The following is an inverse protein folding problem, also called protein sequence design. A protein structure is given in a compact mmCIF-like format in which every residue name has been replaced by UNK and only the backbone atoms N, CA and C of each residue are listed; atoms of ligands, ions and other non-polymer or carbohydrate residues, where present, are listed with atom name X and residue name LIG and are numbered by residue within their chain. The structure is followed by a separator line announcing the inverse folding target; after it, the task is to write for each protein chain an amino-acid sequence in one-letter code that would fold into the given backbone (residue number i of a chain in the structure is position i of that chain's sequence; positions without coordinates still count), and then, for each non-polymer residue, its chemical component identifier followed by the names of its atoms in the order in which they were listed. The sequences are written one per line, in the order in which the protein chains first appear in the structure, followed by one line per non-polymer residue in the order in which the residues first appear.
data_IF_754370601660
#
_entry.id   IF_754370601660
#
_cell.length_a   1.000
_cell.length_b   1.000
_cell.length_c   1.000
_cell.angle_alpha   90.00
_cell.angle_beta   90.00
_cell.angle_gamma   90.00
#
_symmetry.space_group_name_H-M   'P 1'
#
loop_
_entity.id
_entity.type
_entity.pdbx_description
1 polymer ?
#
# COMPACT_ATOMS: atom_id res chain seq x y z
N UNK A 1 25.65 -8.01 -19.45
CA UNK A 1 24.99 -7.21 -18.34
C UNK A 1 23.94 -8.20 -17.81
N UNK A 2 24.63 -9.02 -16.49
CA UNK A 2 24.03 -9.50 -15.96
C UNK A 2 22.75 -8.94 -14.79
N UNK A 3 21.75 -9.78 -15.42
CA UNK A 3 20.49 -9.43 -14.96
C UNK A 3 20.21 -9.98 -13.59
N UNK A 4 20.66 -9.26 -12.49
CA UNK A 4 20.77 -9.39 -10.86
C UNK A 4 19.69 -9.16 -11.00
N UNK A 5 18.36 -9.48 -10.86
CA UNK A 5 16.84 -9.39 -10.16
C UNK A 5 17.43 -9.22 -8.51
N UNK A 6 17.16 -7.64 -8.36
CA UNK A 6 17.69 -7.19 -7.08
C UNK A 6 16.89 -8.73 -6.09
N UNK A 7 17.07 -9.24 -5.16
CA UNK A 7 16.40 -9.61 -4.01
C UNK A 7 15.48 -8.69 -3.39
N UNK A 8 14.31 -8.84 -3.53
CA UNK A 8 13.21 -7.67 -3.03
C UNK A 8 12.58 -9.07 -2.12
N UNK A 9 12.49 -8.68 -0.59
CA UNK A 9 11.93 -9.42 0.56
C UNK A 9 10.36 -10.06 0.28
N UNK A 10 9.80 -10.93 1.23
CA UNK A 10 8.39 -10.91 0.83
C UNK A 10 7.62 -9.99 0.96
N UNK A 11 6.90 -9.97 -0.40
CA UNK A 11 6.06 -8.76 -0.71
C UNK A 11 4.21 -9.03 0.46
N UNK A 12 4.18 -10.19 0.33
CA UNK A 12 2.89 -10.35 1.59
C UNK A 12 3.32 -10.19 3.19
N UNK A 13 2.31 -9.77 3.50
CA UNK A 13 2.83 -9.54 5.38
C UNK A 13 2.62 -11.14 5.88
N UNK A 14 3.55 -11.49 6.63
CA UNK A 14 3.46 -12.89 7.11
C UNK A 14 2.19 -13.23 8.01
N UNK A 15 1.25 -12.06 8.39
CA UNK A 15 0.13 -12.08 9.63
C UNK A 15 -0.45 -10.81 8.97
N UNK A 16 -1.89 -11.52 8.79
CA UNK A 16 -3.27 -10.25 8.37
C UNK A 16 -4.35 -10.25 8.98
N UNK A 17 -4.83 -9.34 9.58
CA UNK A 17 -5.92 -9.33 9.88
C UNK A 17 -6.72 -8.37 9.08
N UNK A 18 -7.56 -8.26 8.46
CA UNK A 18 -8.45 -7.04 7.40
C UNK A 18 -9.68 -7.53 7.17
N UNK A 19 -10.67 -6.48 7.78
CA UNK A 19 -12.08 -6.97 7.41
C UNK A 19 -12.19 -7.10 6.18
N UNK A 20 -13.70 -7.75 5.47
CA UNK A 20 -13.51 -8.12 4.03
C UNK A 20 -13.89 -6.43 3.65
N UNK A 21 -13.99 -5.89 2.37
CA UNK A 21 -14.07 -5.02 1.96
C UNK A 21 -14.09 -5.24 0.27
N UNK A 22 -14.68 -4.49 -0.37
CA UNK A 22 -15.20 -4.73 -2.17
C UNK A 22 -14.41 -2.98 -2.62
N UNK A 23 -14.26 -2.48 -2.19
CA UNK A 23 -13.68 -0.83 -2.71
C UNK A 23 -12.79 -0.83 -2.25
N UNK A 24 -11.28 0.28 -3.14
CA UNK A 24 -10.82 0.74 -2.32
C UNK A 24 -10.15 2.19 -3.40
N UNK A 25 -9.55 3.24 -2.57
CA UNK A 25 -9.16 4.44 -3.43
C UNK A 25 -7.94 4.01 -3.59
N UNK A 26 -7.44 3.32 -3.50
CA UNK A 26 -5.55 2.88 -3.49
C UNK A 26 -5.54 2.99 -4.89
N UNK A 27 -6.09 2.59 -5.93
CA UNK A 27 -5.57 2.28 -7.41
C UNK A 27 -5.55 4.69 -7.69
N UNK A 28 -5.99 5.00 -7.57
CA UNK A 28 -6.01 6.60 -7.48
C UNK A 28 -5.18 7.33 -7.11
N UNK A 29 -5.04 6.91 -5.63
CA UNK A 29 -3.54 7.37 -5.03
C UNK A 29 -2.49 6.93 -5.28
N UNK A 30 -2.24 5.62 -6.07
CA UNK A 30 -1.14 5.24 -6.70
C UNK A 30 -1.13 6.17 -8.04
N UNK A 31 -2.02 5.94 -8.30
CA UNK A 31 -1.74 6.81 -10.27
C UNK A 31 -1.07 8.23 -9.75
N UNK A 32 -1.90 9.37 -8.84
CA UNK A 32 -1.60 10.37 -8.50
C UNK A 32 0.24 10.46 -8.20
N UNK A 33 0.54 9.28 -7.54
CA UNK A 33 2.08 9.42 -6.88
C UNK A 33 2.61 8.81 -7.99
N UNK A 34 2.58 8.57 -9.21
CA UNK A 34 3.09 7.61 -10.04
C UNK A 34 3.25 9.07 -10.90
N UNK A 35 2.29 9.70 -10.95
CA UNK A 35 2.56 11.09 -11.80
C UNK A 35 3.64 12.22 -11.51
N UNK A 36 4.00 11.86 -10.42
CA UNK A 36 5.65 12.64 -9.62
C UNK A 36 6.92 11.87 -10.32
N UNK A 37 6.88 10.62 -11.22
CA UNK A 37 8.13 10.04 -11.72
C UNK A 37 8.78 8.75 -10.73
N UNK A 38 7.77 8.48 -9.09
CA UNK A 38 8.31 8.03 -8.61
C UNK A 38 7.35 6.81 -8.50
N UNK A 39 7.65 5.42 -7.95
CA UNK A 39 7.02 4.23 -8.13
C UNK A 39 6.55 3.62 -7.31
N UNK A 40 5.99 2.72 -7.24
CA UNK A 40 5.20 1.94 -5.71
C UNK A 40 5.80 0.36 -5.53
N UNK A 41 6.58 0.15 -4.52
CA UNK A 41 6.65 -1.30 -4.20
C UNK A 41 5.53 -2.17 -4.06
N UNK A 42 5.23 -3.20 -4.66
CA UNK A 42 3.95 -4.32 -4.95
C UNK A 42 3.59 -4.65 -3.33
N UNK A 43 4.72 -4.32 -2.29
CA UNK A 43 3.88 -4.68 -0.61
C UNK A 43 3.53 -3.27 -0.44
N UNK A 44 3.48 -2.03 -1.24
CA UNK A 44 3.21 -0.92 -0.56
C UNK A 44 1.70 -0.84 -1.07
N UNK A 45 1.26 -1.26 -2.46
CA UNK A 45 0.31 -1.27 -3.12
C UNK A 45 -0.55 -2.03 -2.00
N UNK A 46 -0.30 -3.28 -2.27
CA UNK A 46 -0.97 -4.36 -1.06
C UNK A 46 -1.52 -3.71 -0.05
N UNK A 47 -0.87 -2.66 0.59
CA UNK A 47 -0.67 -2.20 2.14
C UNK A 47 -2.03 -1.18 1.87
N UNK A 48 -1.96 -0.28 0.97
CA UNK A 48 -2.95 0.77 0.52
C UNK A 48 -4.17 0.12 0.39
N UNK A 49 -4.37 -0.78 -0.34
CA UNK A 49 -6.04 -1.25 -0.68
C UNK A 49 -6.64 -1.43 0.58
N UNK A 50 -5.99 -1.92 1.89
CA UNK A 50 -6.89 -2.30 2.72
C UNK A 50 -6.85 -0.94 4.03
N UNK A 51 -6.00 -0.50 3.44
CA UNK A 51 -5.81 1.24 4.18
C UNK A 51 -6.71 2.16 4.01
N UNK A 52 -7.00 2.22 2.48
CA UNK A 52 -7.93 2.89 1.51
C UNK A 52 -9.27 2.32 1.45
N UNK A 53 -9.58 1.20 1.96
CA UNK A 53 -10.91 0.51 2.07
C UNK A 53 -12.09 1.32 2.01
N UNK A 54 -13.07 1.43 1.39
CA UNK A 54 -14.39 1.80 1.91
C UNK A 54 -15.91 0.95 1.66
N UNK A 55 -16.72 1.26 2.62
CA UNK A 55 -17.12 0.39 2.25
C UNK A 55 -18.71 1.12 0.75
N UNK A 56 -20.10 0.81 1.19
CA UNK A 56 -20.89 1.29 0.15
C UNK A 56 -21.44 2.60 0.32
N UNK A 57 -21.03 3.18 1.39
CA UNK A 57 -21.68 4.59 1.72
C UNK A 57 -20.37 5.65 1.64
N UNK A 58 -19.06 4.81 1.19
CA UNK A 58 -18.07 5.64 1.05
C UNK A 58 -17.47 6.12 2.56
N UNK A 59 -17.84 5.38 3.56
CA UNK A 59 -16.80 5.34 5.15
C UNK A 59 -16.01 4.30 4.67
N UNK A 60 -14.85 4.99 5.35
CA UNK A 60 -13.21 4.58 5.94
C UNK A 60 -14.03 2.60 6.69
N UNK A 61 -13.68 1.71 5.99
CA UNK A 61 -13.69 0.33 6.34
C UNK A 61 -13.18 -0.13 7.55
N UNK A 62 -11.51 0.74 7.60
CA UNK A 62 -10.48 0.83 9.07
C UNK A 62 -9.95 1.93 9.32
N UNK A 63 -11.07 2.70 10.26
CA UNK A 63 -11.16 3.69 10.88
C UNK A 63 -9.21 3.70 11.55
N UNK A 64 -8.99 2.65 11.93
CA UNK A 64 -7.71 2.67 12.55
C UNK A 64 -6.72 1.22 11.95
N UNK A 65 -5.66 1.84 11.73
CA UNK A 65 -4.81 0.79 10.59
C UNK A 65 -3.44 0.68 10.98
N UNK A 66 -2.89 -0.66 11.73
CA UNK A 66 -1.64 -0.64 12.50
C UNK A 66 -0.79 -1.75 11.62
N UNK A 67 0.58 -1.58 11.09
CA UNK A 67 1.59 -2.52 10.10
C UNK A 67 2.68 -2.68 10.71
N UNK A 68 3.68 -3.49 10.91
CA UNK A 68 4.51 -3.77 11.29
C UNK A 68 5.89 -3.97 9.88
N UNK A 69 6.84 -2.62 9.19
CA UNK A 69 7.50 -3.11 8.35
C UNK A 69 8.72 -2.92 8.92
N UNK A 70 10.28 -3.62 8.78
CA UNK A 70 11.40 -3.56 8.51
C UNK A 70 12.00 -2.49 8.39
N UNK A 71 13.24 -1.45 8.91
CA UNK A 71 13.89 0.05 8.64
C UNK A 71 14.09 -0.16 7.46
N UNK A 72 14.12 1.08 6.90
CA UNK A 72 14.50 1.27 5.74
C UNK A 72 13.79 0.92 4.34
N UNK A 73 12.55 0.08 4.32
CA UNK A 73 12.34 -0.44 3.24
C UNK A 73 11.04 0.41 2.93
N UNK A 74 11.01 1.68 2.89
CA UNK A 74 10.42 2.59 1.77
C UNK A 74 8.79 2.85 2.76
N UNK A 75 9.05 2.56 3.99
CA UNK A 75 7.30 2.38 4.68
C UNK A 75 6.72 4.26 4.64
N UNK A 76 7.97 5.22 4.59
CA UNK A 76 7.35 6.80 4.57
C UNK A 76 6.43 6.89 3.04
N UNK A 77 6.97 6.37 2.43
CA UNK A 77 6.23 6.50 0.81
C UNK A 77 4.58 6.43 0.89
N UNK A 78 4.23 5.53 1.52
CA UNK A 78 2.88 5.22 2.01
C UNK A 78 1.78 6.13 2.93
N UNK A 79 2.77 7.04 3.54
CA UNK A 79 1.94 8.63 4.17
C UNK A 79 1.66 9.25 3.21
N UNK A 80 2.61 9.23 1.96
CA UNK A 80 2.74 10.44 0.60
C UNK A 80 1.42 9.98 0.14
N UNK A 81 1.65 8.53 -0.31
CA UNK A 81 0.46 8.40 -0.90
C UNK A 81 -0.87 8.49 -0.65
N UNK A 82 -1.73 7.67 0.58
CA UNK A 82 -2.13 8.26 1.24
C UNK A 82 -2.66 9.55 1.72
N UNK A 83 -2.36 10.77 1.50
CA UNK A 83 -2.28 12.31 1.79
C UNK A 83 -2.72 12.39 0.81
N UNK A 84 -2.81 12.07 -0.48
CA UNK A 84 -2.77 12.62 -1.91
C UNK A 84 -4.58 12.48 -1.86
#
# INVERSE_FOLDING_TARGET
MSNHKQKVGNQTPTQSVIAPYQKTLSDEAVKFYERTGLSCYEWQKNLLDPIMAVDEDGLWVHQKFGYAIPRRNGKTEVNYIKKI
#
